data_IF_391913847841
#
_entry.id   IF_391913847841
#
_cell.length_a   1.000
_cell.length_b   1.000
_cell.length_c   1.000
_cell.angle_alpha   90.00
_cell.angle_beta   90.00
_cell.angle_gamma   90.00
#
_symmetry.space_group_name_H-M   'P 1'
#
loop_
_entity.id
_entity.type
_entity.pdbx_description
1 polymer ?
#
# COMPACT_ATOMS: atom_id res chain seq x y z
N UNK A 1 3.93 28.01 -13.17
CA UNK A 1 3.05 27.16 -13.03
C UNK A 1 3.55 26.65 -11.02
N UNK A 2 2.27 26.57 -10.11
CA UNK A 2 2.06 26.49 -9.08
C UNK A 2 2.16 24.53 -8.71
N UNK A 3 3.00 24.24 -8.25
CA UNK A 3 3.29 23.05 -7.97
C UNK A 3 2.89 22.40 -6.22
N UNK A 4 1.66 21.39 -5.87
CA UNK A 4 1.66 20.43 -4.65
C UNK A 4 2.28 19.33 -4.96
N UNK A 5 3.34 19.15 -4.13
CA UNK A 5 4.06 17.83 -4.14
C UNK A 5 3.17 16.43 -3.80
N UNK A 6 3.65 15.56 -4.15
CA UNK A 6 2.99 14.21 -3.87
C UNK A 6 2.19 13.72 -2.78
N UNK A 7 3.08 14.57 -1.67
CA UNK A 7 2.02 14.55 0.12
C UNK A 7 1.27 15.70 0.15
N UNK A 8 0.35 16.00 1.57
CA UNK A 8 0.02 14.99 1.91
C UNK A 8 -0.83 13.97 0.85
N UNK A 9 -0.61 12.94 0.95
CA UNK A 9 -1.54 11.82 -0.08
C UNK A 9 -2.68 11.16 1.15
N UNK A 10 -3.54 10.82 0.20
CA UNK A 10 -4.31 10.93 -0.64
C UNK A 10 -4.87 12.20 -0.76
N UNK A 11 -4.34 12.90 -1.89
CA UNK A 11 -5.35 14.02 -2.36
C UNK A 11 -7.08 14.10 -2.55
N UNK A 12 -7.44 15.22 -1.90
CA UNK A 12 -8.98 15.73 -2.07
C UNK A 12 -9.64 15.87 -2.89
N UNK A 13 -9.04 16.90 -3.28
CA UNK A 13 -9.60 17.99 -3.92
C UNK A 13 -9.20 17.80 -5.85
N UNK A 14 -10.00 18.73 -6.49
CA UNK A 14 -9.22 18.64 -7.67
C UNK A 14 -8.61 20.24 -7.59
N UNK A 15 -7.39 20.09 -8.65
CA UNK A 15 -6.63 21.08 -8.94
C UNK A 15 -7.21 22.07 -9.18
N UNK A 16 -6.55 23.48 -8.35
CA UNK A 16 -7.24 24.75 -9.05
C UNK A 16 -6.68 25.39 -10.52
N UNK A 17 -7.31 26.11 -11.17
CA UNK A 17 -6.63 26.50 -12.32
C UNK A 17 -5.56 27.12 -11.93
N UNK A 18 -3.83 26.68 -13.15
CA UNK A 18 -2.59 27.12 -12.58
C UNK A 18 -1.66 26.08 -11.26
N UNK A 19 -2.79 25.29 -10.57
CA UNK A 19 -2.18 24.31 -9.52
C UNK A 19 -2.18 23.13 -10.22
N UNK A 20 -0.95 22.56 -10.40
CA UNK A 20 -1.14 21.04 -10.64
C UNK A 20 -0.45 20.68 -8.72
N UNK A 21 -1.10 19.63 -8.76
CA UNK A 21 -1.25 18.18 -6.95
C UNK A 21 -0.76 17.11 -7.76
N UNK A 22 0.30 17.27 -7.70
CA UNK A 22 1.15 15.70 -8.24
C UNK A 22 0.82 14.47 -7.12
N UNK A 23 -0.17 14.70 -6.34
CA UNK A 23 -0.69 13.86 -5.30
C UNK A 23 -1.75 13.41 -6.59
N UNK A 24 -2.63 14.45 -6.68
CA UNK A 24 -3.49 13.65 -7.72
C UNK A 24 -3.20 13.26 -9.16
N UNK A 25 -2.18 13.57 -9.96
CA UNK A 25 -1.59 13.13 -10.73
C UNK A 25 -1.21 11.54 -10.03
N UNK A 26 -0.17 11.63 -9.25
CA UNK A 26 -0.10 9.88 -9.08
C UNK A 26 -1.04 9.14 -8.29
N UNK A 27 -2.17 9.56 -7.85
CA UNK A 27 -3.87 8.76 -7.84
C UNK A 27 -4.58 8.46 -8.78
N UNK A 28 -4.62 9.66 -9.83
CA UNK A 28 -5.04 9.19 -11.03
C UNK A 28 -4.35 7.83 -12.17
N UNK A 29 -3.22 8.46 -12.08
CA UNK A 29 -2.12 7.68 -13.50
C UNK A 29 -2.24 6.24 -12.35
N UNK A 30 -1.24 6.04 -11.49
CA UNK A 30 -0.73 4.83 -10.81
C UNK A 30 -1.65 4.09 -10.02
N UNK A 31 -3.09 4.68 -9.32
CA UNK A 31 -3.50 3.71 -8.35
C UNK A 31 -5.33 3.31 -9.02
N UNK A 32 -5.19 2.34 -9.93
CA UNK A 32 -6.10 2.15 -11.37
C UNK A 32 -5.59 0.25 -11.03
N UNK A 33 -6.49 -0.06 -11.21
CA UNK A 33 -6.32 -1.90 -11.56
C UNK A 33 -5.20 -2.11 -12.67
N UNK A 34 -5.35 -1.22 -14.07
CA UNK A 34 -5.11 -1.68 -15.08
C UNK A 34 -2.93 -1.39 -14.27
N UNK A 35 -2.60 -0.22 -13.63
CA UNK A 35 -1.31 -0.27 -13.55
C UNK A 35 -1.24 -1.45 -12.50
N UNK A 36 -1.94 -1.76 -11.75
CA UNK A 36 -1.65 -3.09 -10.52
C UNK A 36 -1.20 -4.09 -11.01
N UNK A 37 -2.59 -4.55 -12.41
CA UNK A 37 -1.57 -5.98 -12.94
C UNK A 37 -0.92 -5.56 -14.02
N UNK A 38 -0.60 -4.84 -14.56
CA UNK A 38 0.30 -4.81 -15.66
C UNK A 38 1.72 -4.35 -15.19
N UNK A 39 1.79 -2.99 -15.46
CA UNK A 39 3.01 -2.82 -14.86
C UNK A 39 4.10 -3.33 -13.34
N UNK A 40 2.93 -2.69 -12.36
CA UNK A 40 3.47 -3.30 -10.78
C UNK A 40 4.05 -4.79 -11.04
N UNK A 41 2.69 -5.52 -11.39
CA UNK A 41 2.80 -6.95 -11.12
C UNK A 41 4.17 -7.65 -12.03
N UNK A 42 4.49 -7.19 -13.59
CA UNK A 42 5.41 -7.38 -13.71
C UNK A 42 6.74 -6.92 -12.79
N UNK A 43 7.01 -5.60 -12.59
CA UNK A 43 8.26 -5.26 -11.80
C UNK A 43 8.24 -6.11 -10.66
N UNK A 44 7.29 -6.44 -9.66
CA UNK A 44 7.64 -7.37 -8.51
C UNK A 44 8.09 -8.46 -9.10
N UNK A 45 7.09 -9.09 -10.07
CA UNK A 45 7.63 -10.69 -10.73
C UNK A 45 8.71 -10.89 -11.33
N UNK A 46 9.33 -9.72 -11.67
CA UNK A 46 11.08 -9.75 -12.17
C UNK A 46 11.87 -9.74 -10.94
N UNK A 47 11.34 -8.53 -10.05
CA UNK A 47 12.48 -8.38 -8.46
C UNK A 47 12.24 -10.02 -7.59
N UNK A 48 11.09 -10.78 -8.04
CA UNK A 48 10.48 -11.85 -7.16
C UNK A 48 11.92 -13.08 -7.88
N UNK A 49 11.65 -12.80 -8.97
CA UNK A 49 13.04 -14.18 -9.88
C UNK A 49 14.22 -13.32 -9.82
N UNK A 50 14.76 -12.66 -9.50
CA UNK A 50 16.04 -11.62 -9.25
C UNK A 50 16.39 -12.50 -7.92
N UNK A 51 15.62 -12.30 -6.49
CA UNK A 51 15.81 -12.20 -5.09
C UNK A 51 15.99 -13.87 -5.00
N UNK A 52 15.43 -14.91 -5.54
CA UNK A 52 14.93 -16.39 -5.74
C UNK A 52 16.14 -16.88 -6.21
N UNK A 53 16.92 -16.17 -7.25
CA UNK A 53 18.33 -16.47 -7.71
C UNK A 53 18.93 -16.45 -7.04
N UNK A 54 19.26 -15.27 -6.44
CA UNK A 54 20.49 -14.43 -5.34
C UNK A 54 19.85 -15.13 -3.75
N UNK A 55 19.18 -15.99 -3.86
CA UNK A 55 18.75 -16.30 -2.40
C UNK A 55 18.63 -15.97 -1.46
N UNK A 56 17.80 -14.21 -1.78
CA UNK A 56 17.20 -13.87 -0.14
C UNK A 56 15.90 -13.94 -0.25
N UNK A 57 16.01 -14.80 0.79
CA UNK A 57 14.68 -15.70 1.09
C UNK A 57 13.92 -14.42 1.69
N UNK A 58 14.38 -13.64 2.84
CA UNK A 58 13.32 -12.62 3.58
C UNK A 58 12.57 -11.96 2.51
N UNK A 59 13.27 -11.04 1.79
CA UNK A 59 13.24 -9.94 0.94
C UNK A 59 11.86 -11.02 -0.21
N UNK A 60 12.37 -11.89 -0.53
CA UNK A 60 11.19 -12.60 -1.61
C UNK A 60 10.04 -13.06 -1.26
N UNK A 61 9.96 -13.04 -0.06
CA UNK A 61 9.07 -13.40 0.63
C UNK A 61 7.96 -12.31 1.00
N UNK A 62 8.94 -10.80 1.13
CA UNK A 62 7.87 -9.61 1.36
C UNK A 62 7.80 -9.22 -0.42
N UNK A 63 8.59 -9.44 -1.52
CA UNK A 63 7.60 -9.24 -2.30
C UNK A 63 7.15 -10.50 -3.30
N UNK A 64 6.82 -11.47 -2.74
CA UNK A 64 5.95 -12.87 -3.16
C UNK A 64 4.51 -12.20 -2.33
N UNK A 65 4.04 -12.28 -1.33
CA UNK A 65 2.95 -10.85 -0.86
C UNK A 65 2.56 -9.98 -1.40
N UNK A 66 3.56 -8.85 -1.69
CA UNK A 66 3.07 -7.68 -1.99
C UNK A 66 2.63 -8.09 -4.05
N UNK A 67 3.24 -8.96 -4.23
CA UNK A 67 2.62 -9.63 -6.09
C UNK A 67 1.34 -10.23 -5.69
N UNK A 68 1.46 -10.95 -4.60
CA UNK A 68 0.27 -11.84 -4.73
C UNK A 68 -0.72 -10.81 -4.43
N UNK A 69 -0.84 -9.67 -3.88
CA UNK A 69 -2.13 -8.74 -3.40
C UNK A 69 -2.27 -7.87 -4.52
N UNK A 70 -1.49 -8.06 -5.91
CA UNK A 70 -1.61 -7.37 -6.93
C UNK A 70 -3.21 -7.83 -7.24
N UNK A 71 -3.88 -8.87 -7.27
CA UNK A 71 -5.08 -9.48 -7.79
C UNK A 71 -6.17 -8.79 -7.01
N UNK A 72 -6.60 -9.15 -5.70
CA UNK A 72 -7.63 -8.26 -4.71
C UNK A 72 -7.68 -7.27 -4.98
N UNK A 73 -6.81 -6.59 -5.06
CA UNK A 73 -6.24 -5.01 -4.55
C UNK A 73 -6.91 -4.67 -6.35
N UNK A 74 -6.41 -4.82 -7.26
CA UNK A 74 -6.92 -4.34 -8.82
C UNK A 74 -8.24 -4.83 -9.12
N UNK A 75 -9.15 -5.46 -8.26
CA UNK A 75 -10.49 -5.49 -8.16
C UNK A 75 -11.13 -4.60 -7.56
N UNK A 76 -10.61 -3.76 -6.49
CA UNK A 76 -11.40 -3.05 -5.64
C UNK A 76 -10.58 -1.47 -5.74
N UNK A 77 -9.40 -1.42 -6.42
CA UNK A 77 -8.59 0.34 -6.48
C UNK A 77 -9.44 1.02 -6.88
N UNK A 78 -10.03 0.62 -8.05
CA UNK A 78 -10.93 2.13 -8.76
C UNK A 78 -11.89 2.53 -8.54
N UNK A 79 -12.55 1.34 -7.78
CA UNK A 79 -13.97 2.01 -6.86
C UNK A 79 -13.29 3.14 -5.72
N UNK A 80 -12.32 2.27 -5.51
CA UNK A 80 -11.80 3.16 -3.95
C UNK A 80 -11.07 4.57 -4.23
N UNK A 81 -10.46 4.65 -5.46
CA UNK A 81 -10.01 5.90 -5.87
C UNK A 81 -11.16 6.77 -6.03
N UNK A 82 -11.91 6.01 -7.10
CA UNK A 82 -13.29 7.31 -7.04
C UNK A 82 -13.87 7.79 -6.48
N UNK A 83 -14.00 7.19 -5.36
CA UNK A 83 -14.92 7.19 -3.96
C UNK A 83 -14.10 7.91 -3.14
N UNK A 84 -12.82 8.10 -2.99
CA UNK A 84 -11.16 8.79 -2.43
C UNK A 84 -11.52 10.47 -3.37
N UNK A 85 -11.83 10.51 -4.28
CA UNK A 85 -11.23 11.71 -4.99
C UNK A 85 -12.48 12.50 -5.20
N UNK A 86 -14.14 12.10 -4.56
CA UNK A 86 -15.32 12.43 -4.14
C UNK A 86 -14.86 12.88 -2.50
N UNK A 87 -16.08 14.11 -2.29
CA UNK A 87 -16.39 14.30 -0.27
C UNK A 87 -16.92 13.49 0.65
N UNK A 88 -16.42 12.76 -0.29
CA UNK A 88 -16.73 10.95 0.71
C UNK A 88 -15.74 9.29 0.75
N UNK A 89 -14.73 10.24 1.43
CA UNK A 89 -13.92 9.13 1.35
C UNK A 89 -14.37 8.11 2.78
N UNK A 90 -14.38 6.80 2.50
CA UNK A 90 -14.48 5.67 3.75
C UNK A 90 -13.09 5.48 4.24
N UNK A 91 -12.91 5.01 5.34
CA UNK A 91 -11.51 4.59 5.80
C UNK A 91 -11.02 3.13 5.28
N UNK A 92 -11.98 2.16 4.81
CA UNK A 92 -11.87 1.05 3.72
C UNK A 92 -10.77 1.43 2.41
N UNK A 93 -11.69 2.49 1.79
CA UNK A 93 -10.77 3.19 1.00
C UNK A 93 -9.50 3.71 1.03
N UNK A 94 -9.35 4.58 1.93
CA UNK A 94 -7.81 4.63 2.47
C UNK A 94 -6.74 3.64 2.78
N UNK A 95 -7.41 2.58 3.37
CA UNK A 95 -6.34 1.23 3.74
C UNK A 95 -6.16 0.36 1.87
N UNK A 96 -7.28 0.56 0.96
CA UNK A 96 -6.93 -0.09 -0.29
C UNK A 96 -5.35 0.69 -0.46
N UNK A 97 -5.88 2.47 -0.87
CA UNK A 97 -5.13 3.26 -1.64
C UNK A 97 -3.64 3.16 -0.33
N UNK A 98 -3.39 2.79 0.45
CA UNK A 98 -2.37 2.68 1.04
C UNK A 98 -1.81 1.49 1.23
N UNK A 99 -2.50 0.02 0.94
CA UNK A 99 -1.88 -1.00 0.43
C UNK A 99 -1.00 -0.70 -0.64
N UNK A 100 -1.83 0.15 -2.13
CA UNK A 100 -1.66 0.45 -3.44
C UNK A 100 -0.40 1.04 -3.40
N UNK A 101 -0.14 1.84 -2.49
CA UNK A 101 1.03 2.41 -2.45
C UNK A 101 2.40 2.14 -1.84
N UNK A 102 2.23 1.07 -0.73
CA UNK A 102 3.09 0.03 -1.06
C UNK A 102 3.70 -0.49 -1.82
N UNK A 103 2.91 -1.36 -2.37
CA UNK A 103 3.29 -1.86 -3.70
C UNK A 103 3.71 -1.05 -4.55
N UNK A 104 3.47 0.03 -5.32
CA UNK A 104 3.96 1.14 -6.16
C UNK A 104 5.50 1.55 -5.33
N UNK A 105 5.35 1.42 -4.33
CA UNK A 105 6.91 2.11 -3.49
C UNK A 105 7.67 1.02 -3.73
N UNK A 106 7.51 -0.68 -3.65
CA UNK A 106 8.09 -1.76 -3.74
C UNK A 106 8.45 -2.10 -5.22
N UNK A 107 7.42 -1.70 -6.24
CA UNK A 107 7.62 -2.38 -7.66
C UNK A 107 8.69 -1.12 -8.16
N UNK A 108 8.84 0.10 -7.88
CA UNK A 108 9.50 1.16 -8.36
C UNK A 108 10.77 1.52 -7.85
N UNK A 109 10.45 1.26 -6.23
CA UNK A 109 11.81 1.50 -5.71
C UNK A 109 11.40 3.00 -4.93
N UNK A 110 10.47 3.29 -4.96
CA UNK A 110 10.39 4.85 -4.31
C UNK A 110 10.11 4.58 -2.94
N UNK A 111 10.39 5.23 -2.40
CA UNK A 111 10.48 5.81 -0.96
C UNK A 111 9.54 5.90 -0.65
N UNK A 112 9.04 5.42 0.92
CA UNK A 112 7.65 6.29 1.63
C UNK A 112 8.39 7.72 1.84
N UNK A 113 7.22 8.76 1.82
CA UNK A 113 7.28 10.26 2.08
C UNK A 113 7.10 10.37 3.87
N UNK A 114 7.87 11.02 4.68
CA UNK A 114 7.46 11.06 5.81
C UNK A 114 5.93 10.50 6.97
N UNK A 115 5.64 10.67 6.31
CA UNK A 115 3.87 10.59 6.76
C UNK A 115 2.86 9.32 5.94
N UNK A 116 3.46 7.84 6.49
CA UNK A 116 2.40 7.15 6.07
C UNK A 116 2.95 6.53 4.81
N UNK A 117 2.02 5.30 3.95
CA UNK A 117 2.70 4.57 3.14
C UNK A 117 3.29 5.24 1.49
N UNK A 118 3.32 6.46 1.70
CA UNK A 118 2.85 6.82 0.41
C UNK A 118 3.64 7.10 -0.20
N UNK A 119 4.13 6.48 -1.23
CA UNK A 119 5.60 6.67 -2.01
C UNK A 119 6.03 7.86 -2.71
N UNK A 120 7.19 8.44 -2.68
CA UNK A 120 7.81 9.66 -3.33
C UNK A 120 8.32 9.16 -4.80
N UNK A 121 7.83 9.17 -5.91
CA UNK A 121 8.42 8.73 -7.17
C UNK A 121 9.62 9.58 -7.67
N UNK A 122 10.00 8.88 -8.31
CA UNK A 122 11.54 9.56 -8.89
C UNK A 122 11.46 10.62 -9.72
N UNK A 123 12.68 11.14 -10.20
CA UNK A 123 12.50 12.40 -10.89
C UNK A 123 12.24 12.37 -12.04
N UNK A 124 12.20 10.77 -12.76
CA UNK A 124 11.58 10.69 -14.35
C UNK A 124 9.93 10.46 -14.30
N UNK A 125 9.75 9.86 -13.30
CA UNK A 125 8.50 10.03 -12.66
C UNK A 125 7.57 11.62 -12.87
N UNK A 126 8.41 12.26 -11.99
CA UNK A 126 8.16 14.00 -11.67
C UNK A 126 8.35 14.58 -12.74
N UNK A 127 9.17 14.63 -13.67
CA UNK A 127 9.28 15.25 -15.14
C UNK A 127 8.47 14.85 -16.57
N UNK A 128 7.72 13.54 -16.51
CA UNK A 128 6.90 13.06 -17.13
C UNK A 128 5.39 13.89 -16.53
N UNK A 129 4.92 14.03 -15.53
CA UNK A 129 3.99 14.74 -14.87
C UNK A 129 3.86 16.42 -15.50
N UNK A 130 5.04 17.33 -15.23
CA UNK A 130 5.42 18.05 -15.65
C UNK A 130 6.08 18.65 -16.74
N UNK A 131 5.00 19.19 -17.77
CA UNK A 131 5.21 19.61 -19.17
C UNK A 131 6.64 20.66 -18.90
N UNK A 132 6.56 21.47 -17.83
CA UNK A 132 7.23 22.42 -17.69
C UNK A 132 7.95 22.63 -16.19
N UNK A 133 9.16 23.12 -16.26
CA UNK A 133 9.31 23.11 -14.55
C UNK A 133 8.85 24.43 -13.96
N UNK A 134 8.47 23.79 -12.85
CA UNK A 134 7.22 24.71 -11.55
C UNK A 134 8.03 25.70 -11.58
N UNK A 135 7.28 26.60 -11.19
CA UNK A 135 7.77 28.48 -10.82
C UNK A 135 7.56 28.17 -9.14
N UNK A 136 6.67 27.51 -8.52
CA UNK A 136 6.60 27.69 -7.27
C UNK A 136 6.42 26.17 -6.92
N UNK A 137 6.57 25.79 -5.77
CA UNK A 137 6.18 24.28 -5.07
C UNK A 137 5.75 24.98 -3.55
N UNK A 138 4.87 23.95 -3.44
CA UNK A 138 4.69 24.19 -1.85
C UNK A 138 4.80 23.19 -0.87
N UNK A 139 5.43 23.29 -0.10
CA UNK A 139 5.80 22.19 1.31
C UNK A 139 4.75 22.42 2.24
N UNK A 140 3.42 21.10 2.29
CA UNK A 140 2.91 21.09 3.63
C UNK A 140 3.44 20.47 4.63
N UNK A 141 4.64 20.06 4.45
CA UNK A 141 5.13 19.14 5.62
C UNK A 141 7.04 18.91 4.98
N UNK A 142 7.53 18.47 5.83
CA UNK A 142 8.79 18.14 5.82
C UNK A 142 9.49 17.22 4.65
N UNK A 143 8.34 16.02 4.90
CA UNK A 143 8.62 15.12 4.22
C UNK A 143 7.84 14.93 3.16
N UNK A 144 7.24 16.14 2.46
CA UNK A 144 5.87 15.68 1.53
C UNK A 144 6.06 15.79 0.20
N UNK A 145 7.48 15.81 -0.19
CA UNK A 145 8.14 15.00 -1.32
C UNK A 145 8.25 16.90 -2.44
N UNK A 146 8.48 17.95 -1.65
CA UNK A 146 8.54 19.05 -2.05
C UNK A 146 9.64 19.49 -2.59
N UNK A 147 10.99 18.74 -1.75
CA UNK A 147 12.49 18.66 -2.00
C UNK A 147 12.83 17.62 -3.13
N UNK A 148 12.41 16.53 -3.36
CA UNK A 148 12.28 15.69 -4.38
C UNK A 148 11.73 16.15 -5.67
N UNK A 149 10.81 17.55 -6.12
CA UNK A 149 10.15 18.61 -6.51
C UNK A 149 11.29 19.13 -7.24
N UNK A 150 11.89 19.64 -6.28
CA UNK A 150 12.73 20.68 -6.46
C UNK A 150 14.42 20.08 -6.98
N UNK A 151 14.46 19.07 -6.32
CA UNK A 151 15.62 18.37 -7.24
C UNK A 151 15.67 17.89 -8.77
N UNK A 152 14.66 17.09 -8.63
CA UNK A 152 13.91 16.75 -10.19
C UNK A 152 13.66 17.84 -11.33
N UNK A 153 13.81 18.99 -10.96
CA UNK A 153 14.01 20.54 -11.58
C UNK A 153 15.16 21.57 -11.49
N UNK A 154 16.28 21.41 -10.70
CA UNK A 154 17.01 21.80 -10.28
C UNK A 154 16.30 23.13 -9.82
N UNK A 155 15.72 23.25 -8.65
CA UNK A 155 14.82 24.63 -8.68
C UNK A 155 16.07 25.27 -7.29
N UNK A 156 16.06 26.64 -7.43
CA UNK A 156 16.70 26.68 -5.57
C UNK A 156 15.67 26.40 -4.77
N UNK A 157 16.04 26.23 -3.43
CA UNK A 157 15.02 26.25 -1.89
C UNK A 157 14.01 27.50 -1.93
N UNK A 158 14.56 28.80 -2.51
CA UNK A 158 13.70 29.60 -2.27
C UNK A 158 12.12 29.86 -3.09
N UNK A 159 12.21 28.81 -3.95
CA UNK A 159 11.09 28.14 -5.29
C UNK A 159 9.79 26.98 -4.15
N UNK A 160 10.54 26.97 -3.23
CA UNK A 160 9.62 26.42 -2.24
C UNK A 160 9.04 26.95 -0.90
N UNK A 161 7.59 27.22 -0.88
CA UNK A 161 6.82 28.05 -0.12
C UNK A 161 6.17 27.22 0.64
N UNK A 162 5.87 27.96 2.09
CA UNK A 162 4.73 27.45 2.96
C UNK A 162 3.39 27.54 2.11
N UNK A 163 2.48 26.60 2.74
CA UNK A 163 1.10 26.59 1.33
C UNK A 163 0.33 27.64 2.96
N UNK A 164 -0.85 27.76 1.82
CA UNK A 164 -1.62 28.46 2.66
C UNK A 164 -2.21 27.83 3.77
N UNK A 165 -2.74 29.04 5.08
CA UNK A 165 -3.57 28.63 6.02
C UNK A 165 -3.88 27.23 6.47
N UNK A 166 -4.81 27.29 5.53
CA UNK A 166 -5.96 26.08 5.35
C UNK A 166 -5.80 25.06 5.47
N UNK A 167 -4.27 24.67 5.24
CA UNK A 167 -4.29 23.15 4.71
C UNK A 167 -3.53 22.08 5.97
N UNK A 168 -4.39 22.30 6.90
CA UNK A 168 -3.91 21.93 7.93
C UNK A 168 -4.56 22.08 9.79
N UNK A 169 -5.78 22.47 9.03
CA UNK A 169 -6.72 22.76 10.31
C UNK A 169 -6.44 21.84 11.29
N UNK A 170 -6.37 22.01 12.30
CA UNK A 170 -6.50 20.77 13.21
C UNK A 170 -5.25 19.82 13.94
N UNK A 171 -3.98 20.11 13.27
CA UNK A 171 -2.79 19.47 13.47
C UNK A 171 -1.63 20.75 13.64
N UNK A 172 -1.32 20.21 14.96
CA UNK A 172 -0.15 21.09 15.41
C UNK A 172 1.25 20.68 15.12
N UNK A 173 2.16 21.39 14.19
CA UNK A 173 3.57 21.22 14.22
C UNK A 173 4.44 21.24 15.61
N UNK A 174 5.64 20.46 15.50
CA UNK A 174 6.47 20.31 16.63
C UNK A 174 7.88 20.26 16.02
N UNK A 175 8.12 20.64 16.94
CA UNK A 175 10.41 20.12 17.08
C UNK A 175 9.95 18.73 17.69
N UNK A 176 10.06 17.73 17.79
CA UNK A 176 10.52 16.73 18.72
C UNK A 176 11.17 16.90 19.66
N UNK A 177 12.04 17.94 20.12
CA UNK A 177 12.71 18.38 21.14
C UNK A 177 11.05 19.42 22.27
N UNK A 178 10.69 19.80 22.11
CA UNK A 178 9.42 20.65 22.43
C UNK A 178 8.72 19.78 23.17
N UNK A 179 8.39 18.24 22.69
CA UNK A 179 7.11 17.52 22.98
C UNK A 179 6.75 17.23 24.25
N UNK A 180 8.49 17.17 25.19
CA UNK A 180 8.25 16.66 26.89
C UNK A 180 7.59 17.84 27.40
N UNK A 181 8.31 19.03 26.82
CA UNK A 181 7.71 20.22 27.78
C UNK A 181 5.97 21.04 27.24
N UNK A 182 5.81 20.54 25.50
CA UNK A 182 4.37 20.67 25.49
C UNK A 182 3.21 19.98 25.77
N UNK A 183 3.66 18.62 26.11
CA UNK A 183 2.49 17.64 26.05
C UNK A 183 1.70 17.64 26.58
N UNK A 184 1.63 18.43 28.04
CA UNK A 184 0.29 18.39 28.31
C UNK A 184 -0.38 19.56 27.68
N UNK A 185 -0.07 20.95 26.82
CA UNK A 185 -1.06 21.38 27.02
C UNK A 185 -1.51 20.63 25.47
N UNK A 186 -0.89 19.72 24.70
CA UNK A 186 -1.49 19.05 23.44
C UNK A 186 -2.21 18.32 23.84
N UNK A 187 -2.05 17.40 24.85
CA UNK A 187 -3.04 16.01 25.27
C UNK A 187 -4.42 16.60 25.69
N UNK A 188 -4.16 17.78 25.81
CA UNK A 188 -5.83 18.75 26.74
C UNK A 188 -6.46 19.41 25.48
N UNK A 189 -5.29 20.01 24.47
CA UNK A 189 -6.26 19.99 23.12
C UNK A 189 -6.65 18.88 22.85
N UNK A 190 -6.19 17.94 22.60
CA UNK A 190 -6.63 16.74 21.61
C UNK A 190 -7.52 15.90 22.27
N UNK A 191 -8.12 16.15 23.87
CA UNK A 191 -9.12 15.52 24.22
C UNK A 191 -10.32 16.34 23.90
N UNK A 192 -9.87 17.79 24.04
CA UNK A 192 -11.02 18.62 23.99
C UNK A 192 -11.54 18.99 22.38
N UNK A 193 -10.68 17.78 21.46
CA UNK A 193 -11.35 18.31 20.16
C UNK A 193 -11.21 19.36 19.58
N UNK A 194 -10.10 20.54 20.61
CA UNK A 194 -9.38 21.53 19.32
C UNK A 194 -8.23 20.98 18.67
N UNK A 195 -7.73 20.14 18.78
CA UNK A 195 -6.67 19.28 18.08
C UNK A 195 -6.73 18.32 17.45
N UNK A 196 -6.48 17.81 16.46
CA UNK A 196 -6.60 16.36 15.66
C UNK A 196 -5.72 15.63 15.81
N UNK A 197 -4.46 15.95 15.35
CA UNK A 197 -3.42 15.66 15.93
C UNK A 197 -1.92 16.46 15.65
N UNK A 198 -0.93 15.73 16.48
CA UNK A 198 0.32 16.21 16.30
C UNK A 198 1.29 15.43 15.62
N UNK A 199 2.02 16.55 14.67
CA UNK A 199 3.05 16.67 13.37
C UNK A 199 4.29 16.93 13.80
N UNK A 200 5.00 15.52 14.04
CA UNK A 200 6.65 16.05 14.70
C UNK A 200 7.19 16.36 13.04
N UNK A 201 8.22 17.12 13.37
CA UNK A 201 8.70 17.87 12.20
C UNK A 201 10.24 17.31 12.58
N UNK A 202 10.24 16.09 12.09
CA UNK A 202 11.64 15.33 12.50
C UNK A 202 11.05 13.89 13.04
N UNK A 203 12.72 12.69 13.19
CA UNK A 203 12.38 12.10 14.04
C UNK A 203 11.83 12.23 15.94
N UNK A 204 11.10 10.92 16.46
CA UNK A 204 11.09 11.25 17.51
C UNK A 204 12.85 10.68 18.13
N UNK A 205 13.29 11.01 19.21
CA UNK A 205 14.25 10.84 19.96
C UNK A 205 14.20 9.58 20.61
N UNK A 206 15.12 8.74 20.64
CA UNK A 206 15.07 7.38 21.50
C UNK A 206 15.56 7.60 22.97
N UNK A 207 14.83 8.65 23.83
CA UNK A 207 14.85 9.15 25.18
C UNK A 207 13.29 8.71 25.65
N UNK A 208 13.18 7.97 26.79
CA UNK A 208 12.32 7.92 28.13
C UNK A 208 11.48 9.36 27.97
N UNK A 209 11.77 10.11 28.26
CA UNK A 209 10.64 11.47 28.41
C UNK A 209 9.98 12.10 27.22
N UNK A 210 10.67 11.67 25.44
CA UNK A 210 10.09 11.52 24.43
C UNK A 210 9.14 10.76 23.82
N UNK A 211 9.15 9.30 24.60
CA UNK A 211 8.69 8.72 23.93
C UNK A 211 7.44 8.01 25.11
N UNK A 212 7.52 8.74 26.64
CA UNK A 212 6.63 8.76 27.48
C UNK A 212 5.32 9.78 26.86
N UNK A 213 5.83 11.21 26.48
CA UNK A 213 5.07 12.06 26.18
C UNK A 213 4.44 11.70 25.06
N UNK A 214 4.84 10.87 23.62
CA UNK A 214 4.82 10.64 22.44
C UNK A 214 3.40 9.26 22.80
N UNK A 215 4.23 8.67 23.61
CA UNK A 215 2.85 7.15 24.22
C UNK A 215 1.18 8.27 25.06
N UNK A 216 1.67 9.17 25.79
CA UNK A 216 0.34 9.87 25.75
C UNK A 216 -0.36 10.31 25.17
N UNK A 217 0.20 11.32 24.01
CA UNK A 217 -0.58 11.79 22.54
C UNK A 217 -1.11 10.92 22.04
N UNK A 218 -0.69 9.63 22.16
CA UNK A 218 -1.70 8.54 21.31
C UNK A 218 -2.99 8.02 22.22
N UNK A 219 -2.52 8.03 23.32
CA UNK A 219 -3.73 7.47 24.26
C UNK A 219 -4.85 8.83 24.06
N UNK A 220 -4.56 9.84 24.17
CA UNK A 220 -5.48 11.12 24.46
C UNK A 220 -5.99 11.22 22.97
N UNK A 221 -5.21 10.81 21.67
CA UNK A 221 -6.12 11.31 20.64
C UNK A 221 -6.44 9.95 19.36
N UNK A 222 -7.63 9.68 19.40
CA UNK A 222 -8.51 8.27 18.64
C UNK A 222 -7.80 8.63 17.12
N UNK A 223 -7.33 10.43 16.52
CA UNK A 223 -6.73 10.19 15.16
C UNK A 223 -5.23 10.12 14.92
N UNK A 224 -4.50 10.00 16.01
CA UNK A 224 -3.17 10.61 16.06
C UNK A 224 -2.20 9.12 15.66
N UNK A 225 -2.33 7.73 16.26
CA UNK A 225 -2.73 6.56 15.41
C UNK A 225 -2.70 6.69 14.34
N UNK A 226 -3.76 7.18 13.25
CA UNK A 226 -4.08 7.13 12.29
C UNK A 226 -3.63 8.40 11.45
N UNK A 227 -3.14 9.44 12.02
CA UNK A 227 -1.82 10.36 11.47
C UNK A 227 -0.64 9.77 11.35
N UNK A 228 -0.06 9.28 12.26
CA UNK A 228 1.10 8.24 12.34
C UNK A 228 1.40 7.67 11.30
N UNK A 229 -0.02 7.22 11.02
CA UNK A 229 0.33 5.26 10.06
C UNK A 229 -0.30 6.18 8.64
N UNK A 230 -0.89 7.27 8.65
CA UNK A 230 -1.06 8.02 6.81
C UNK A 230 -1.36 9.28 6.70
N UNK A 231 -0.71 9.86 7.55
CA UNK A 231 -0.34 11.71 7.46
C UNK A 231 -1.94 12.22 7.80
N UNK A 232 -1.66 13.09 6.86
CA UNK A 232 -3.51 13.74 7.34
C UNK A 232 -4.58 13.21 6.81
N UNK A 233 -4.40 12.29 5.48
CA UNK A 233 -5.42 11.84 4.91
C UNK A 233 -5.89 11.10 5.96
N UNK A 234 -5.38 10.18 7.32
CA UNK A 234 -5.51 9.33 8.66
C UNK A 234 -6.53 10.65 9.47
N UNK A 235 -6.93 11.79 9.07
CA UNK A 235 -7.44 12.74 9.78
C UNK A 235 -9.38 12.67 9.24
N UNK A 236 -9.15 11.85 8.10
CA UNK A 236 -10.61 11.81 7.39
C UNK A 236 -11.64 10.92 7.87
N UNK A 237 -11.59 9.94 8.52
CA UNK A 237 -12.50 8.86 8.92
C UNK A 237 -12.39 7.91 9.90
N UNK A 238 -13.25 7.83 10.87
CA UNK A 238 -13.55 7.35 11.78
C UNK A 238 -13.99 5.45 11.94
N UNK A 239 -13.27 4.97 10.93
CA UNK A 239 -13.99 3.33 10.71
C UNK A 239 -12.69 2.28 10.21
N UNK A 240 -11.76 1.73 10.95
CA UNK A 240 -11.05 0.57 10.19
C UNK A 240 -11.07 -0.85 10.73
N UNK A 241 -10.46 -1.78 9.51
CA UNK A 241 -10.25 -3.06 9.44
C UNK A 241 -8.73 -2.94 8.90
N UNK A 242 -8.29 -3.81 9.38
CA UNK A 242 -6.73 -4.12 8.23
C UNK A 242 -7.23 -4.48 6.83
N UNK A 243 -6.33 -4.11 5.91
CA UNK A 243 -6.37 -4.64 4.30
C UNK A 243 -7.07 -5.63 4.50
N UNK A 244 -6.29 -7.10 4.70
CA UNK A 244 -6.79 -8.70 5.18
C UNK A 244 -7.83 -8.70 5.75
N UNK A 245 -8.52 -7.64 6.25
CA UNK A 245 -10.30 -7.57 6.48
C UNK A 245 -11.13 -6.99 5.87
N UNK A 246 -10.40 -6.02 4.57
CA UNK A 246 -11.28 -5.59 3.69
C UNK A 246 -11.96 -6.83 2.72
N UNK A 247 -10.88 -8.02 2.76
CA UNK A 247 -11.26 -9.05 1.30
C UNK A 247 -12.20 -9.76 2.37
N UNK A 248 -12.72 -10.40 1.51
CA UNK A 248 -13.74 -11.28 1.40
C UNK A 248 -13.39 -12.49 1.49
N UNK A 249 -13.90 -13.91 1.98
CA UNK A 249 -13.22 -14.98 1.47
C UNK A 249 -14.13 -14.99 0.37
N UNK A 250 -13.82 -15.84 -0.46
CA UNK A 250 -14.50 -16.64 -2.01
C UNK A 250 -15.37 -16.84 -1.61
N UNK A 251 -16.51 -17.08 -2.33
CA UNK A 251 -18.14 -17.54 -2.46
C UNK A 251 -17.63 -19.24 -2.29
N UNK A 252 -18.07 -19.77 -1.44
CA UNK A 252 -17.82 -21.92 -1.40
C UNK A 252 -19.23 -22.09 -2.61
N UNK A 253 -18.25 -22.93 -3.53
CA UNK A 253 -19.32 -23.88 -4.80
C UNK A 253 -19.96 -22.80 -5.85
N UNK A 254 -19.02 -21.30 -6.37
CA UNK A 254 -19.88 -20.34 -7.25
C UNK A 254 -18.77 -20.54 -7.97
N UNK A 255 -18.48 -20.73 -9.13
CA UNK A 255 -17.48 -21.49 -9.93
C UNK A 255 -16.68 -19.87 -10.41
N UNK A 256 -15.83 -19.31 -9.84
CA UNK A 256 -14.64 -18.19 -10.63
C UNK A 256 -13.64 -18.82 -11.24
N UNK A 257 -13.49 -17.75 -12.22
CA UNK A 257 -12.11 -18.00 -12.97
C UNK A 257 -10.96 -17.76 -12.64
N UNK A 258 -10.95 -19.06 -11.51
CA UNK A 258 -10.25 -19.34 -11.13
C UNK A 258 -8.28 -19.16 -11.45
N UNK A 259 -7.28 -18.75 -11.47
CA UNK A 259 -6.38 -18.35 -12.07
C UNK A 259 -5.26 -19.01 -11.42
N UNK A 260 -4.04 -19.94 -11.54
CA UNK A 260 -3.07 -20.20 -11.25
C UNK A 260 -2.17 -19.25 -11.40
N UNK A 261 -1.43 -18.61 -10.21
CA UNK A 261 -0.84 -17.39 -10.49
C UNK A 261 0.81 -17.91 -10.80
N UNK A 262 1.43 -18.75 -10.18
CA UNK A 262 2.45 -19.72 -10.69
C UNK A 262 2.62 -20.95 -10.30
N UNK A 263 3.27 -21.54 -10.96
CA UNK A 263 3.98 -23.11 -11.45
C UNK A 263 3.98 -23.81 -9.90
N UNK A 264 4.83 -23.05 -9.00
CA UNK A 264 5.07 -23.23 -7.69
C UNK A 264 5.91 -21.92 -7.16
N UNK A 265 5.50 -21.73 -5.93
CA UNK A 265 6.81 -21.13 -5.33
C UNK A 265 7.29 -21.67 -3.99
N UNK A 266 8.57 -21.91 -3.78
CA UNK A 266 8.75 -22.20 -2.49
C UNK A 266 8.56 -20.99 -1.19
N UNK A 267 7.53 -21.40 -0.92
CA UNK A 267 7.51 -20.47 0.27
C UNK A 267 7.85 -21.28 1.83
N UNK A 268 8.99 -20.12 2.64
CA UNK A 268 9.39 -20.71 3.72
C UNK A 268 7.96 -21.57 4.36
N UNK A 269 7.85 -22.35 4.93
CA UNK A 269 5.88 -22.99 4.81
C UNK A 269 5.22 -22.72 5.94
N UNK A 270 4.15 -22.93 6.83
CA UNK A 270 3.77 -22.68 8.13
C UNK A 270 4.96 -21.38 8.53
N UNK A 271 4.60 -20.22 9.64
CA UNK A 271 5.19 -20.02 10.27
C UNK A 271 6.42 -20.23 11.60
N UNK A 272 5.98 -21.77 11.50
CA UNK A 272 5.99 -22.76 12.92
C UNK A 272 7.64 -23.68 11.88
N UNK A 273 7.23 -23.80 10.30
CA UNK A 273 8.22 -24.30 9.34
C UNK A 273 8.92 -23.56 9.03
N UNK A 274 9.32 -22.33 8.77
CA UNK A 274 9.94 -21.34 8.95
C UNK A 274 10.78 -21.48 9.61
N UNK A 275 10.36 -21.50 10.94
CA UNK A 275 11.27 -21.22 12.13
C UNK A 275 12.19 -22.98 12.27
N UNK A 276 11.92 -23.78 11.68
CA UNK A 276 12.68 -24.72 11.62
C UNK A 276 13.55 -24.98 9.98
N UNK A 277 13.26 -23.82 9.56
CA UNK A 277 14.19 -23.85 8.14
C UNK A 277 13.92 -24.29 7.08
N UNK A 278 12.37 -25.24 7.65
CA UNK A 278 11.85 -25.78 6.19
C UNK A 278 10.77 -25.10 5.21
N UNK A 279 11.39 -25.55 4.38
CA UNK A 279 10.27 -24.76 2.86
C UNK A 279 9.79 -25.95 2.46
N UNK A 280 8.09 -25.44 1.99
CA UNK A 280 6.82 -26.08 1.44
C UNK A 280 6.45 -25.31 0.67
N UNK A 281 6.86 -26.25 -1.26
CA UNK A 281 6.07 -26.08 -2.25
C UNK A 281 4.72 -25.83 -1.74
N UNK A 282 4.06 -24.46 -2.23
CA UNK A 282 3.09 -23.92 -2.42
C UNK A 282 2.56 -23.16 -3.13
N UNK A 283 1.62 -23.24 -4.22
CA UNK A 283 0.85 -22.99 -5.04
C UNK A 283 -0.50 -22.06 -4.37
N UNK A 284 -0.83 -20.50 -4.94
CA UNK A 284 -1.65 -19.22 -5.09
C UNK A 284 -2.97 -19.89 -5.80
N UNK A 285 -4.27 -20.11 -5.32
CA UNK A 285 -4.93 -20.33 -6.45
C UNK A 285 -6.04 -18.63 -6.12
N UNK A 286 -6.08 -17.46 -7.39
CA UNK A 286 -6.76 -16.38 -7.42
C UNK A 286 -7.64 -16.32 -8.30
N UNK A 287 -8.41 -15.11 -7.39
CA UNK A 287 -9.96 -14.73 -7.81
C UNK A 287 -9.84 -14.09 -8.85
N UNK A 288 -10.84 -13.56 -9.68
CA UNK A 288 -10.61 -11.90 -10.47
C UNK A 288 -11.88 -11.50 -9.51
N UNK A 289 -11.77 -11.55 -8.19
CA UNK A 289 -12.08 -10.55 -7.51
C UNK A 289 -11.63 -10.24 -5.80
N UNK A 290 -12.23 -9.45 -5.28
CA UNK A 290 -11.70 -8.92 -3.74
C UNK A 290 -11.50 -10.06 -2.57
N UNK A 291 -10.71 -11.40 -2.96
CA UNK A 291 -11.08 -12.36 -2.29
C UNK A 291 -9.38 -12.49 -2.02
N UNK A 292 -8.87 -13.03 -0.52
CA UNK A 292 -8.22 -13.57 -0.30
C UNK A 292 -7.38 -14.78 -1.55
N UNK A 293 -6.02 -14.52 -1.80
CA UNK A 293 -5.55 -15.58 -2.39
C UNK A 293 -5.74 -17.36 -1.36
N UNK A 294 -5.90 -18.17 -2.22
CA UNK A 294 -5.76 -19.34 -1.57
C UNK A 294 -4.67 -20.05 -1.45
N UNK A 295 -3.75 -20.64 -0.09
CA UNK A 295 -2.59 -21.33 -0.46
C UNK A 295 -3.21 -22.91 -1.20
N UNK A 296 -2.79 -23.13 -1.82
CA UNK A 296 -2.85 -24.93 -2.84
C UNK A 296 -1.83 -25.82 -2.76
N UNK A 297 -1.79 -26.95 -2.69
CA UNK A 297 -0.32 -28.09 -2.75
C UNK A 297 -0.22 -27.70 -4.45
N UNK A 298 0.56 -27.65 -4.71
CA UNK A 298 1.18 -27.81 -6.45
C UNK A 298 0.01 -28.67 -7.14
N UNK A 299 0.16 -30.16 -6.23
CA UNK A 299 -0.89 -31.69 -7.09
C UNK A 299 -2.28 -30.84 -7.68
N UNK A 300 -2.92 -29.96 -6.41
CA UNK A 300 -4.09 -29.28 -6.54
C UNK A 300 -4.30 -27.92 -8.13
N UNK A 301 -3.04 -27.76 -8.00
CA UNK A 301 -2.79 -26.87 -9.52
C UNK A 301 -2.16 -27.48 -10.62
N UNK A 302 -1.61 -29.10 -10.50
CA UNK A 302 -1.52 -29.95 -11.92
C UNK A 302 -3.12 -30.06 -12.68
N UNK A 303 -3.63 -30.75 -11.59
CA UNK A 303 -5.24 -31.35 -11.84
C UNK A 303 -5.88 -30.16 -12.56
N UNK A 304 -5.74 -29.01 -12.26
CA UNK A 304 -6.55 -27.56 -12.46
C UNK A 304 -6.50 -27.63 -14.19
N UNK A 305 -5.06 -27.02 -13.92
CA UNK A 305 -3.73 -26.93 -15.69
C UNK A 305 -4.41 -28.79 -16.40
N UNK A 306 -4.13 -29.97 -16.07
CA UNK A 306 -4.89 -30.66 -16.95
C UNK A 306 -6.14 -30.72 -17.25
N UNK A 307 -7.07 -30.18 -16.25
CA UNK A 307 -8.41 -30.12 -16.82
C UNK A 307 -8.78 -29.15 -18.13
N UNK A 308 -8.09 -27.96 -17.64
CA UNK A 308 -8.06 -26.65 -18.44
C UNK A 308 -7.24 -27.16 -19.72
N UNK A 309 -6.67 -28.03 -19.62
CA UNK A 309 -5.61 -28.32 -21.30
C UNK A 309 -4.16 -27.67 -21.22
N UNK A 310 -3.98 -27.24 -19.83
CA UNK A 310 -2.89 -26.67 -20.06
C UNK A 310 -1.54 -26.94 -19.77
N UNK A 311 0.20 -26.54 -20.24
CA UNK A 311 1.16 -27.37 -19.90
C UNK A 311 0.87 -27.93 -18.64
N UNK A 312 1.40 -28.65 -18.12
CA UNK A 312 2.17 -28.69 -16.67
C UNK A 312 3.34 -29.22 -16.09
N UNK A 313 4.37 -28.40 -16.73
CA UNK A 313 6.01 -28.63 -17.10
C UNK A 313 6.43 -28.30 -15.30
N UNK A 314 6.92 -28.98 -15.03
CA UNK A 314 7.62 -28.57 -13.36
C UNK A 314 7.12 -28.91 -12.29
N UNK A 315 5.88 -29.62 -12.50
CA UNK A 315 4.82 -29.67 -11.35
C UNK A 315 4.94 -31.08 -10.72
N UNK A 316 4.67 -31.68 -10.09
CA UNK A 316 4.39 -33.21 -9.58
C UNK A 316 3.49 -33.75 -10.26
N UNK A 317 3.24 -34.64 -10.14
CA UNK A 317 2.56 -35.81 -11.58
C UNK A 317 1.26 -36.25 -10.03
N UNK A 318 0.02 -36.73 -10.59
CA UNK A 318 -1.09 -36.82 -9.74
C UNK A 318 -1.56 -38.27 -9.94
N UNK A 319 -1.73 -39.25 -8.99
CA UNK A 319 -2.18 -40.87 -9.22
C UNK A 319 -3.83 -40.55 -8.97
N UNK A 320 -4.09 -41.66 -10.04
CA UNK A 320 -5.99 -41.24 -9.90
C UNK A 320 -6.82 -41.31 -8.61
N UNK A 321 -6.71 -41.55 -7.34
CA UNK A 321 -7.17 -41.71 -6.01
C UNK A 321 -7.03 -40.49 -5.43
N UNK A 322 -6.00 -39.99 -5.39
CA UNK A 322 -5.22 -38.89 -5.22
C UNK A 322 -6.03 -37.40 -5.75
N UNK A 323 -6.30 -37.59 -7.12
CA UNK A 323 -6.82 -36.90 -8.16
C UNK A 323 -7.96 -36.81 -8.43
N UNK A 324 -9.05 -37.74 -7.56
CA UNK A 324 -10.36 -37.57 -6.65
C UNK A 324 -10.77 -36.63 -6.12
N UNK A 325 -9.47 -37.09 -5.14
CA UNK A 325 -10.05 -36.06 -3.87
C UNK A 325 -8.91 -35.03 -3.89
N UNK A 326 -8.52 -34.63 -4.74
CA UNK A 326 -7.50 -33.01 -5.39
C UNK A 326 -9.39 -32.63 -5.98
N UNK A 327 -10.10 -33.26 -7.00
CA UNK A 327 -10.78 -32.45 -7.72
C UNK A 327 -12.31 -32.46 -6.68
N UNK A 328 -12.44 -32.93 -5.62
CA UNK A 328 -13.76 -32.63 -4.59
C UNK A 328 -13.17 -31.26 -3.99
N UNK A 329 -11.66 -31.51 -3.24
CA UNK A 329 -11.40 -29.96 -2.91
C UNK A 329 -11.45 -28.85 -3.39
N UNK A 330 -10.66 -28.88 -4.95
CA UNK A 330 -11.23 -27.85 -5.82
C UNK A 330 -12.55 -27.18 -6.22
N UNK A 331 -13.49 -28.22 -5.96
CA UNK A 331 -14.81 -27.98 -6.10
C UNK A 331 -15.40 -27.16 -4.91
N UNK A 332 -14.35 -27.57 -3.76
CA UNK A 332 -15.10 -27.16 -2.44
C UNK A 332 -14.76 -25.53 -1.84
N UNK A 333 -13.17 -25.32 -2.82
CA UNK A 333 -12.80 -24.26 -3.20
C UNK A 333 -13.12 -23.11 -3.58
N UNK A 334 -14.04 -23.79 -4.53
CA UNK A 334 -14.71 -22.96 -5.91
C UNK A 334 -14.17 -22.86 -6.76
N UNK A 335 -13.04 -23.97 -7.28
CA UNK A 335 -11.79 -23.80 -8.38
C UNK A 335 -12.31 -24.54 -9.50
N UNK A 336 -13.67 -25.21 -9.31
CA UNK A 336 -14.09 -26.41 -10.36
C UNK A 336 -15.86 -26.14 -9.97
N UNK A 337 -16.77 -26.67 -11.21
CA UNK A 337 -18.33 -26.80 -10.89
C UNK A 337 -18.03 -27.96 -10.90
N UNK A 338 -19.00 -28.87 -9.90
CA UNK A 338 -20.07 -30.02 -10.25
C UNK A 338 -20.31 -30.33 -10.97
#
# INVERSE_FOLDING_TARGET
MTVLPPGPFPPRTTPSEGVVDLGASLRDACYTAATLSGPVRRALGAQLQDLIRGRRWPQAAVVLAALVDTWPLSAVIDPARTRWAQDRPAGADLDTLARAATLLGLAFGWQPLGAGPWPCPDAEWLRRQLSDPPTKVFRHAHDDGAMAVAHAFDLDEQAITAPPPASGAGVARLSPDDLPARRAALARALARGTLRAVHLEGPLPDWAPHQLAWGELRMEAAHQDRYDRYGLAGLTDAGRRPWTEALRPAPAGQPGDLKPLCDWALLPGTPAQVAEGQLSPVCFLLWEGPHPPVPAQPQAVTVLRELAGLPTAGLPPVGGAARDALVEALIGLGALSA
#
